data_IF_132326335227
#
_entry.id   IF_132326335227
#
_cell.length_a   1.000
_cell.length_b   1.000
_cell.length_c   1.000
_cell.angle_alpha   90.00
_cell.angle_beta   90.00
_cell.angle_gamma   90.00
#
_symmetry.space_group_name_H-M   'P 1'
#
loop_
_entity.id
_entity.type
_entity.pdbx_description
1 polymer ?
#
# COMPACT_ATOMS: atom_id res chain seq x y z
N UNK A 1 -18.46 -18.64 12.37
CA UNK A 1 -17.71 -17.18 12.38
C UNK A 1 -16.22 -18.30 11.13
N UNK A 2 -16.39 -18.70 9.60
CA UNK A 2 -14.88 -19.40 9.35
C UNK A 2 -13.70 -18.48 9.77
N UNK A 3 -13.05 -18.88 10.09
CA UNK A 3 -11.68 -18.48 10.71
C UNK A 3 -10.90 -18.07 8.66
N UNK A 4 -10.40 -16.52 8.57
CA UNK A 4 -10.05 -15.78 7.57
C UNK A 4 -8.43 -15.57 7.71
N UNK A 5 -7.26 -16.44 7.12
CA UNK A 5 -5.94 -16.36 6.90
C UNK A 5 -5.81 -14.52 5.85
N UNK A 6 -5.17 -13.85 6.77
CA UNK A 6 -4.71 -12.84 5.61
C UNK A 6 -3.49 -12.77 6.20
N UNK A 7 -2.67 -12.69 4.84
CA UNK A 7 -0.84 -12.55 5.01
C UNK A 7 -0.60 -10.74 5.08
N UNK A 8 0.15 -10.41 5.48
CA UNK A 8 0.30 -8.81 5.32
C UNK A 8 1.62 -8.74 5.00
N UNK A 9 2.31 -7.85 3.98
CA UNK A 9 3.60 -7.93 3.32
C UNK A 9 4.19 -6.07 3.54
N UNK A 10 5.13 -5.89 3.67
CA UNK A 10 5.36 -4.38 3.87
C UNK A 10 7.11 -3.78 3.34
N UNK A 11 6.86 -3.03 2.61
CA UNK A 11 8.40 -2.64 2.89
C UNK A 11 9.38 -3.30 1.55
N UNK A 12 9.10 -3.65 0.39
CA UNK A 12 9.62 -4.68 -0.24
C UNK A 12 11.02 -4.14 -1.00
N UNK A 13 10.85 -3.04 -1.15
CA UNK A 13 12.14 -2.03 -1.08
C UNK A 13 13.29 -2.43 -2.55
N UNK A 14 12.58 -2.79 -3.73
CA UNK A 14 12.93 -3.26 -4.77
C UNK A 14 13.65 -2.26 -5.37
N UNK A 15 15.02 -2.59 -5.06
CA UNK A 15 16.02 -1.29 -4.97
C UNK A 15 17.68 -1.74 -4.26
N UNK A 16 18.72 -0.73 -4.47
CA UNK A 16 19.65 -1.19 -3.59
C UNK A 16 19.72 -0.30 -2.66
N UNK A 17 19.80 -1.23 -1.01
CA UNK A 17 19.89 -2.45 -0.62
C UNK A 17 18.46 -3.09 -0.84
N UNK A 18 18.40 -4.57 -1.73
CA UNK A 18 17.67 -5.34 -1.49
C UNK A 18 17.47 -7.01 -1.34
N UNK A 19 17.34 -7.28 -0.52
CA UNK A 19 17.59 -8.61 0.51
C UNK A 19 16.24 -9.70 -0.43
N UNK A 20 16.84 -10.26 -2.06
CA UNK A 20 16.66 -11.18 -2.54
C UNK A 20 15.92 -12.73 -1.99
N UNK A 21 17.34 -12.75 -1.26
CA UNK A 21 16.97 -14.25 -0.31
C UNK A 21 15.62 -13.88 0.45
N UNK A 22 15.15 -13.18 1.07
CA UNK A 22 14.52 -12.51 1.69
C UNK A 22 13.20 -12.48 1.28
N UNK A 23 13.39 -11.69 -0.25
CA UNK A 23 11.78 -11.73 -0.97
C UNK A 23 11.28 -13.15 -1.88
N UNK A 24 12.55 -14.39 -2.16
CA UNK A 24 12.31 -15.51 -2.30
C UNK A 24 11.98 -16.41 -1.45
N UNK A 25 12.22 -15.63 0.05
CA UNK A 25 11.57 -17.17 0.93
C UNK A 25 10.04 -16.54 0.91
N UNK A 26 9.83 -14.99 1.36
CA UNK A 26 8.37 -15.01 1.16
C UNK A 26 7.69 -15.32 -0.23
N UNK A 27 8.51 -15.34 -1.22
CA UNK A 27 7.28 -15.97 -2.44
C UNK A 27 7.29 -17.78 -2.47
N UNK A 28 7.96 -18.02 -1.79
CA UNK A 28 7.67 -19.69 -1.35
C UNK A 28 6.82 -20.00 -0.08
N UNK A 29 6.64 -19.20 1.18
CA UNK A 29 6.15 -19.34 2.27
C UNK A 29 4.82 -18.77 1.91
N UNK A 30 4.30 -17.58 1.41
CA UNK A 30 2.55 -17.07 0.87
C UNK A 30 2.16 -18.14 0.50
N UNK A 31 2.59 -19.50 -0.58
CA UNK A 31 1.49 -19.92 -1.15
C UNK A 31 1.31 -20.80 -0.02
N UNK A 32 2.77 -21.44 0.96
CA UNK A 32 2.25 -22.59 1.59
C UNK A 32 1.32 -22.57 2.79
N UNK A 33 0.95 -21.13 2.79
CA UNK A 33 -0.29 -20.83 3.90
C UNK A 33 -1.36 -20.97 3.49
N UNK A 34 -1.46 -20.95 2.35
CA UNK A 34 -2.86 -20.83 1.76
C UNK A 34 -3.34 -19.58 1.72
N UNK A 35 -3.14 -18.00 2.30
CA UNK A 35 -3.96 -17.64 2.69
C UNK A 35 -5.06 -16.95 1.65
N UNK A 36 -6.12 -16.83 2.26
CA UNK A 36 -7.29 -16.80 1.56
C UNK A 36 -7.32 -14.68 1.29
N UNK A 37 -6.11 -13.82 1.88
CA UNK A 37 -5.71 -12.89 0.88
C UNK A 37 -4.54 -12.76 1.37
N UNK A 38 -3.88 -11.31 0.73
CA UNK A 38 -2.54 -11.09 0.90
C UNK A 38 -2.70 -9.63 0.48
N UNK A 39 -2.37 -9.01 1.71
CA UNK A 39 -2.07 -7.46 1.82
C UNK A 39 -0.51 -6.55 1.52
N UNK A 40 -0.09 -6.13 0.47
CA UNK A 40 1.19 -5.59 0.52
C UNK A 40 0.87 -3.49 0.65
N UNK A 41 1.19 -3.35 2.25
CA UNK A 41 1.12 -1.85 2.31
C UNK A 41 2.03 -1.03 2.29
N UNK A 42 2.28 -0.97 1.38
CA UNK A 42 3.40 -0.11 0.89
C UNK A 42 5.16 -0.02 0.69
N UNK A 43 5.66 0.77 0.18
CA UNK A 43 6.89 0.99 -0.10
C UNK A 43 7.61 -0.20 -0.71
N UNK A 44 6.80 -0.92 -2.48
CA UNK A 44 7.35 -1.26 -2.98
C UNK A 44 8.54 -1.14 -3.62
N UNK A 45 8.71 0.05 -4.04
CA UNK A 45 10.31 0.54 -4.90
C UNK A 45 11.01 1.15 -3.73
N UNK A 46 12.38 1.25 -3.53
CA UNK A 46 13.26 2.38 -3.30
C UNK A 46 13.36 3.75 -3.19
N UNK A 47 13.10 3.75 -4.39
CA UNK A 47 13.71 5.39 -5.44
C UNK A 47 12.38 5.64 -6.49
N UNK A 48 11.55 4.78 -6.76
CA UNK A 48 10.09 4.84 -8.18
C UNK A 48 10.72 4.70 -9.29
N UNK A 49 12.18 3.98 -9.57
CA UNK A 49 12.81 3.69 -10.52
C UNK A 49 11.93 2.33 -11.72
N UNK A 50 12.06 2.84 -12.56
CA UNK A 50 11.52 1.95 -13.83
C UNK A 50 11.79 0.51 -13.19
N UNK A 51 12.97 0.25 -12.93
CA UNK A 51 13.57 -1.44 -13.31
C UNK A 51 13.29 -1.92 -11.19
N UNK A 52 12.99 -0.87 -10.52
CA UNK A 52 12.40 -1.41 -9.07
C UNK A 52 10.80 -1.21 -9.28
N UNK A 53 9.87 -0.87 -9.82
CA UNK A 53 8.24 -1.24 -9.98
C UNK A 53 8.23 -2.23 -11.14
N UNK A 54 9.04 -3.05 -11.92
CA UNK A 54 8.60 -4.23 -13.34
C UNK A 54 8.79 -4.97 -11.87
N UNK A 55 10.30 -5.30 -11.17
CA UNK A 55 10.10 -6.13 -9.80
C UNK A 55 9.17 -6.12 -9.02
N UNK A 56 8.57 -5.04 -8.13
CA UNK A 56 7.53 -4.81 -7.53
C UNK A 56 5.82 -5.69 -8.35
N UNK A 57 5.92 -5.33 -9.62
CA UNK A 57 4.90 -5.88 -10.48
C UNK A 57 5.16 -7.99 -10.41
N UNK A 58 5.99 -7.83 -11.24
CA UNK A 58 6.73 -8.87 -10.83
C UNK A 58 6.33 -9.85 -9.62
N UNK A 59 6.59 -9.85 -8.69
CA UNK A 59 6.30 -9.52 -7.14
C UNK A 59 5.09 -9.86 -6.79
N UNK A 60 3.97 -8.93 -7.35
CA UNK A 60 2.70 -8.64 -7.48
C UNK A 60 1.71 -9.76 -7.80
N UNK A 61 1.81 -9.82 -8.94
CA UNK A 61 1.58 -11.09 -10.30
C UNK A 61 1.56 -12.21 -9.30
N UNK A 62 3.00 -12.67 -8.83
CA UNK A 62 2.71 -13.61 -8.06
C UNK A 62 1.58 -13.98 -6.93
N UNK A 63 1.56 -13.03 -5.87
CA UNK A 63 1.15 -12.65 -4.82
C UNK A 63 -0.68 -12.93 -5.13
N UNK A 64 -0.57 -12.40 -6.43
CA UNK A 64 -2.23 -12.52 -7.42
C UNK A 64 -2.45 -13.86 -7.60
N UNK A 65 -1.94 -14.78 -8.34
CA UNK A 65 -1.74 -16.05 -9.06
C UNK A 65 -2.26 -16.97 -7.52
N UNK A 66 -1.48 -16.30 -6.01
CA UNK A 66 -1.82 -17.12 -4.94
C UNK A 66 -3.17 -17.06 -4.38
N UNK A 67 -3.70 -15.97 -4.29
CA UNK A 67 -4.79 -15.15 -3.63
C UNK A 67 -5.25 -13.60 -3.87
N UNK A 68 -6.09 -13.55 -3.78
CA UNK A 68 -6.66 -12.18 -4.31
C UNK A 68 -5.73 -11.13 -3.41
N UNK A 69 -5.32 -10.28 -4.00
CA UNK A 69 -4.22 -9.02 -3.51
C UNK A 69 -4.46 -7.50 -3.60
N UNK A 70 -4.36 -7.00 -2.15
CA UNK A 70 -4.36 -5.99 -2.52
C UNK A 70 -3.24 -4.90 -2.13
N UNK A 71 -3.02 -3.72 -2.58
CA UNK A 71 -1.56 -3.28 -2.68
C UNK A 71 -2.48 -1.49 -2.69
N UNK A 72 -1.61 -1.23 -1.54
CA UNK A 72 -1.67 0.23 -1.50
C UNK A 72 0.52 1.12 -1.65
N UNK A 73 -0.21 1.83 -2.19
CA UNK A 73 1.50 2.63 -1.88
C UNK A 73 1.71 3.47 -0.71
N UNK A 74 3.38 3.01 -0.54
CA UNK A 74 4.04 3.77 0.29
C UNK A 74 4.71 5.44 0.18
N UNK A 75 5.71 5.55 1.05
CA UNK A 75 6.19 7.04 0.63
C UNK A 75 7.16 7.13 -0.50
N UNK A 76 7.91 5.93 -0.26
CA UNK A 76 9.07 5.83 -1.60
C UNK A 76 8.63 5.23 -3.30
N UNK A 77 6.94 5.24 -2.83
CA UNK A 77 6.24 5.01 -3.89
C UNK A 77 5.72 6.45 -4.47
N UNK A 78 5.89 7.75 -3.99
CA UNK A 78 5.17 8.43 -4.36
C UNK A 78 6.70 9.62 -5.51
N UNK A 79 6.67 9.94 -5.99
CA UNK A 79 7.54 11.15 -7.00
C UNK A 79 7.14 12.83 -6.16
N UNK A 80 7.51 12.42 -5.01
CA UNK A 80 7.33 14.11 -3.99
C UNK A 80 8.38 15.16 -5.39
N UNK A 81 9.19 14.67 -5.28
CA UNK A 81 10.40 15.58 -6.60
C UNK A 81 9.52 16.11 -7.38
N UNK A 82 8.53 15.62 -8.16
CA UNK A 82 7.72 16.16 -9.15
C UNK A 82 6.62 17.09 -8.73
N UNK A 83 6.22 17.00 -7.49
CA UNK A 83 4.78 17.78 -6.88
C UNK A 83 5.14 18.25 -5.19
N UNK A 84 6.23 19.36 -5.33
CA UNK A 84 6.63 19.85 -3.68
C UNK A 84 5.36 20.26 -3.56
N UNK A 85 4.72 19.99 -2.30
CA UNK A 85 3.91 20.71 -1.63
C UNK A 85 2.29 20.16 -2.50
N UNK A 86 2.31 19.38 -2.76
CA UNK A 86 1.34 19.02 -3.83
C UNK A 86 0.81 19.74 -5.29
N UNK A 87 1.16 20.78 -5.36
CA UNK A 87 1.06 22.08 -6.44
C UNK A 87 0.33 21.57 -7.44
N UNK A 88 1.68 20.58 -7.86
CA UNK A 88 0.79 19.78 -9.50
C UNK A 88 -0.69 18.85 -9.32
N UNK A 89 -0.67 18.40 -8.13
CA UNK A 89 -1.76 17.78 -7.88
C UNK A 89 -1.32 16.12 -7.65
N UNK A 90 -2.10 15.05 -7.10
CA UNK A 90 -2.22 14.03 -6.72
C UNK A 90 -1.84 12.88 -7.98
N UNK A 91 -2.26 13.33 -8.63
CA UNK A 91 -1.81 12.71 -10.49
C UNK A 91 -0.43 12.38 -10.78
N UNK A 92 0.26 13.55 -10.63
CA UNK A 92 1.69 13.58 -10.80
C UNK A 92 2.46 12.86 -9.68
N UNK A 93 2.33 12.88 -8.37
CA UNK A 93 2.39 12.18 -7.24
C UNK A 93 2.87 10.48 -7.67
N UNK A 94 1.91 9.91 -8.39
CA UNK A 94 1.51 8.55 -8.21
C UNK A 94 1.95 8.19 -10.19
N UNK A 95 1.84 9.24 -10.92
CA UNK A 95 2.41 9.07 -11.97
C UNK A 95 2.81 7.19 -12.28
N UNK A 96 3.56 7.12 -11.84
CA UNK A 96 4.89 6.44 -12.70
C UNK A 96 4.68 4.91 -11.66
N UNK A 97 3.27 5.30 -10.72
CA UNK A 97 3.45 4.02 -9.60
C UNK A 97 1.80 3.44 -10.39
N UNK A 98 0.84 4.62 -10.66
CA UNK A 98 -0.09 4.05 -11.63
C UNK A 98 0.10 3.36 -12.89
N UNK A 99 1.07 3.73 -13.78
CA UNK A 99 1.95 3.35 -15.10
C UNK A 99 2.09 1.41 -14.61
N UNK A 100 2.04 0.91 -13.59
CA UNK A 100 2.38 -0.31 -13.06
C UNK A 100 1.45 -1.13 -12.41
N UNK A 101 1.33 -0.38 -11.55
CA UNK A 101 0.07 -1.09 -10.59
C UNK A 101 -1.67 -0.22 -10.79
N UNK A 102 -1.65 0.24 -12.04
CA UNK A 102 -3.12 0.88 -11.98
C UNK A 102 -3.60 1.92 -11.36
N UNK A 103 -4.61 2.42 -11.74
CA UNK A 103 -5.11 3.52 -11.36
C UNK A 103 -5.71 3.86 -9.57
N UNK A 104 -6.17 2.85 -9.56
CA UNK A 104 -6.53 2.90 -7.38
C UNK A 104 -5.13 3.01 -6.81
N UNK A 105 -5.35 4.02 -6.41
CA UNK A 105 -4.55 4.19 -4.91
C UNK A 105 -4.94 3.26 -3.26
N UNK A 106 -6.52 3.19 -3.28
CA UNK A 106 -7.18 3.15 -2.34
C UNK A 106 -7.97 1.83 -2.37
N UNK A 107 -7.11 0.54 -3.28
CA UNK A 107 -8.27 -0.72 -3.57
C UNK A 107 -9.01 -0.80 -2.42
N UNK A 108 -10.48 -1.60 -2.18
CA UNK A 108 -11.15 -2.12 -1.47
C UNK A 108 -11.53 -3.89 -1.86
N UNK A 109 -11.60 -4.54 -1.15
CA UNK A 109 -11.40 -6.58 -1.72
C UNK A 109 -12.44 -6.85 -0.47
N UNK A 110 -13.19 -7.57 -1.16
CA UNK A 110 -14.21 -7.89 -0.42
C UNK A 110 -14.39 -9.62 -0.68
N UNK A 111 -14.26 -10.04 0.39
CA UNK A 111 -14.35 -11.86 0.56
C UNK A 111 -15.60 -12.21 1.78
N UNK A 112 -15.98 -13.17 1.73
CA UNK A 112 -16.97 -13.79 2.46
C UNK A 112 -16.40 -13.59 4.02
N UNK A 113 -17.73 -12.68 4.55
CA UNK A 113 -16.99 -12.21 6.01
C UNK A 113 -15.27 -11.50 6.27
N UNK A 114 -14.55 -10.72 5.27
CA UNK A 114 -14.24 -10.37 5.53
C UNK A 114 -13.88 -8.83 4.42
N UNK A 115 -13.59 -7.73 4.30
CA UNK A 115 -13.48 -6.40 3.95
C UNK A 115 -12.60 -5.84 4.11
N UNK A 116 -11.54 -5.86 3.32
CA UNK A 116 -9.90 -5.14 3.66
C UNK A 116 -10.19 -3.40 2.62
N UNK A 117 -9.81 -2.77 3.23
CA UNK A 117 -9.97 -0.95 2.50
C UNK A 117 -8.30 -0.34 2.64
N UNK A 118 -7.70 -0.54 1.31
CA UNK A 118 -6.74 0.76 1.55
C UNK A 118 -7.26 1.85 1.59
N UNK A 119 -6.31 2.41 2.24
CA UNK A 119 -6.16 4.07 2.19
C UNK A 119 -4.78 4.65 2.07
N UNK A 120 -4.95 5.98 2.13
CA UNK A 120 -3.63 6.77 1.52
C UNK A 120 -3.41 7.52 2.12
N UNK A 121 -2.00 6.78 2.72
CA UNK A 121 -1.46 7.90 3.83
C UNK A 121 -0.13 8.44 3.82
N UNK A 122 0.52 8.01 2.53
CA UNK A 122 1.32 8.44 1.31
C UNK A 122 1.23 9.39 0.78
N UNK A 123 1.52 11.03 1.02
CA UNK A 123 0.78 12.15 0.10
C UNK A 123 1.88 12.76 -0.01
N UNK A 124 3.64 12.50 0.04
CA UNK A 124 4.57 12.89 0.01
C UNK A 124 4.85 14.68 1.06
N UNK A 125 5.49 15.60 0.02
CA UNK A 125 5.26 16.63 1.36
C UNK A 125 3.67 17.52 1.42
N UNK A 126 3.41 17.37 2.38
CA UNK A 126 1.55 17.84 2.75
C UNK A 126 1.99 18.38 3.96
N UNK A 127 0.76 19.61 3.87
CA UNK A 127 0.98 20.73 4.27
C UNK A 127 0.81 20.09 6.17
N UNK A 128 -0.03 18.68 6.17
CA UNK A 128 -0.46 18.18 7.72
C UNK A 128 0.77 17.49 8.03
N UNK A 129 2.02 17.18 7.07
CA UNK A 129 3.18 16.32 7.61
C UNK A 129 4.76 17.33 7.35
N UNK A 130 4.23 18.29 7.58
CA UNK A 130 5.72 19.42 8.04
C UNK A 130 6.14 19.65 9.61
N UNK A 131 7.06 18.94 9.22
CA UNK A 131 8.15 18.61 10.64
C UNK A 131 9.24 19.73 10.05
N UNK A 132 9.62 20.33 11.63
CA UNK A 132 10.40 21.01 11.86
C UNK A 132 12.12 20.44 11.39
N UNK A 133 11.79 18.67 11.43
CA UNK A 133 12.78 18.08 11.50
C UNK A 133 13.26 17.41 9.53
N UNK A 134 14.04 17.96 8.84
CA UNK A 134 14.10 17.32 7.44
C UNK A 134 13.96 15.86 6.81
N UNK A 135 14.11 15.04 8.10
CA UNK A 135 14.49 13.93 7.72
C UNK A 135 13.11 13.10 7.82
N UNK A 136 12.17 13.84 8.65
CA UNK A 136 10.76 13.84 8.76
C UNK A 136 9.86 14.00 7.85
N UNK A 137 10.26 14.90 7.22
CA UNK A 137 9.36 15.79 5.66
C UNK A 137 8.76 14.40 5.15
N UNK A 138 9.36 13.71 4.50
CA UNK A 138 8.98 12.84 3.41
C UNK A 138 9.13 11.45 3.79
N UNK A 139 8.76 11.34 5.00
CA UNK A 139 8.38 9.96 5.88
C UNK A 139 7.19 9.90 7.11
N UNK A 140 6.95 11.31 7.34
CA UNK A 140 5.30 11.48 8.42
C UNK A 140 4.27 11.19 6.71
N UNK A 141 3.66 10.00 7.37
CA UNK A 141 2.52 9.48 6.83
C UNK A 141 1.13 10.75 7.39
N UNK A 142 -0.01 11.28 6.40
CA UNK A 142 -1.09 11.62 6.63
C UNK A 142 -2.09 11.26 6.20
N UNK A 143 -3.28 11.11 7.01
CA UNK A 143 -4.24 10.57 6.90
C UNK A 143 -5.45 11.32 6.90
N UNK A 144 -5.76 12.27 5.61
CA UNK A 144 -7.15 13.29 5.87
C UNK A 144 -8.12 13.04 6.55
N UNK A 145 -9.05 13.38 6.78
CA UNK A 145 -10.48 13.24 7.14
C UNK A 145 -11.35 12.69 6.58
N UNK A 146 -11.08 12.76 4.95
CA UNK A 146 -11.70 12.82 3.98
C UNK A 146 -11.39 11.06 3.82
N UNK A 147 -10.34 10.88 3.90
CA UNK A 147 -9.89 9.14 4.02
C UNK A 147 -10.63 8.09 5.11
N UNK A 148 -10.50 9.06 6.26
CA UNK A 148 -10.95 8.17 7.65
C UNK A 148 -13.12 8.59 7.46
N UNK A 149 -13.03 9.18 6.70
CA UNK A 149 -14.36 9.29 6.45
C UNK A 149 -15.06 8.40 5.59
N UNK A 150 -14.21 8.27 4.17
CA UNK A 150 -14.27 7.23 3.50
C UNK A 150 -14.46 5.51 4.21
N UNK A 151 -13.34 4.98 4.76
CA UNK A 151 -13.30 4.12 5.71
C UNK A 151 -14.48 4.02 6.81
N UNK A 152 -14.95 4.73 7.31
CA UNK A 152 -16.55 4.64 8.25
C UNK A 152 -17.26 4.26 7.44
N UNK A 153 -17.74 4.99 6.05
CA UNK A 153 -18.71 4.63 5.21
C UNK A 153 -19.07 3.16 4.53
N UNK A 154 -17.62 3.07 3.90
CA UNK A 154 -17.45 1.70 3.69
C UNK A 154 -17.62 0.91 4.69
N UNK A 155 -16.69 0.48 5.72
CA UNK A 155 -17.42 -0.40 7.13
C UNK A 155 -18.70 0.17 7.74
N UNK A 156 -18.92 1.06 7.55
CA UNK A 156 -20.54 1.05 8.01
C UNK A 156 -21.70 0.85 7.09
N UNK A 157 -21.34 0.27 5.82
CA UNK A 157 -22.27 -0.28 4.82
C UNK A 157 -21.72 -2.00 4.64
N UNK A 158 -20.61 -2.52 5.25
CA UNK A 158 -20.99 -3.96 5.49
C UNK A 158 -21.65 -4.54 6.32
N UNK A 159 -21.92 -5.78 6.42
CA UNK A 159 -22.52 -6.73 7.04
C UNK A 159 -22.15 -6.52 9.27
N UNK A 160 -22.78 -6.61 10.16
CA UNK A 160 -22.56 -6.75 11.19
C UNK A 160 -20.91 -7.33 11.72
N UNK A 161 -21.20 -8.47 11.38
CA UNK A 161 -20.65 -9.98 11.54
C UNK A 161 -19.39 -10.08 10.51
N UNK A 162 -19.20 -8.80 9.32
CA UNK A 162 -17.50 -8.88 8.76
C UNK A 162 -16.81 -8.22 9.47
N UNK A 163 -15.57 -9.20 8.99
CA UNK A 163 -14.12 -8.57 9.94
C UNK A 163 -13.76 -7.01 9.21
N UNK A 164 -13.54 -5.99 9.34
CA UNK A 164 -13.13 -4.78 9.14
C UNK A 164 -11.77 -4.50 9.16
N UNK A 165 -10.62 -4.32 7.83
CA UNK A 165 -9.50 -4.44 7.95
C UNK A 165 -9.03 -3.25 7.31
N UNK A 166 -9.11 -2.14 7.79
CA UNK A 166 -7.77 -0.60 7.29
C UNK A 166 -6.46 -1.13 6.59
N UNK A 167 -6.26 -0.57 5.69
CA UNK A 167 -4.46 -0.96 4.94
C UNK A 167 -4.54 0.37 4.55
N UNK A 168 -3.06 1.09 5.33
CA UNK A 168 -2.74 1.68 5.14
C UNK A 168 -0.67 1.90 5.47
N UNK A 169 -0.17 2.76 4.71
CA UNK A 169 1.47 2.44 4.77
C UNK A 169 1.80 3.02 6.29
N UNK A 170 1.44 4.08 6.72
CA UNK A 170 2.39 4.67 7.70
C UNK A 170 1.19 4.27 9.33
N UNK A 171 2.04 4.61 10.19
CA UNK A 171 1.59 3.69 11.72
C UNK A 171 0.44 4.95 11.89
N UNK A 172 -0.50 4.73 12.65
CA UNK A 172 -1.78 5.39 13.05
C UNK A 172 -1.53 5.69 14.68
N UNK A 173 -0.88 6.84 15.16
CA UNK A 173 -0.74 7.72 16.09
C UNK A 173 -1.46 8.13 16.97
#
# INVERSE_FOLDING_TARGET
MSESTLVHLSDLHFGRPVDLAQIRAVERLVPALAPDAVVLSGDTSQRSRHGEYQRGLAFLERMQDTAPTLLVPGNHDVEWWKSPFGIFGRRVLYAKYRQYFGEELTPVLRLPGLVVVGALSAHGLAFGSMTWNQRDLTVKGHLPSSETDRLAALFAAEPPDTVRVAVLHHNVL
#
